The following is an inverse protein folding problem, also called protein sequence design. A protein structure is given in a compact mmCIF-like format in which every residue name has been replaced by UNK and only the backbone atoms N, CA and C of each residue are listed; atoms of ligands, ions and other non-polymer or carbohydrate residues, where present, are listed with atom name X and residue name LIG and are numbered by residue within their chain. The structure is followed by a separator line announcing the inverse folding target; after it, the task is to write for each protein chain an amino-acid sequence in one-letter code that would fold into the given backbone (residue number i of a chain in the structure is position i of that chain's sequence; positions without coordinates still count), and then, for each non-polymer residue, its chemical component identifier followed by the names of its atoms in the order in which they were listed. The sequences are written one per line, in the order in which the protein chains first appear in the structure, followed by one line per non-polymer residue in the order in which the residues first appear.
data_IF_530852964010
#
_entry.id   IF_530852964010
#
_cell.length_a   1.000
_cell.length_b   1.000
_cell.length_c   1.000
_cell.angle_alpha   90.00
_cell.angle_beta   90.00
_cell.angle_gamma   90.00
#
_symmetry.space_group_name_H-M   'P 1'
#
loop_
_entity.id
_entity.type
_entity.pdbx_description
1 polymer ?
#
# COMPACT_ATOMS: atom_id res chain seq x y z
N UNK A 1 20.88 -19.48 8.91
CA UNK A 1 19.55 -19.56 9.37
C UNK A 1 18.76 -19.09 8.58
N UNK A 2 17.74 -18.90 8.36
CA UNK A 2 16.34 -18.37 7.62
C UNK A 2 15.80 -18.02 9.19
N UNK A 3 16.11 -16.68 9.28
CA UNK A 3 14.72 -16.03 10.12
C UNK A 3 13.31 -16.61 9.56
N UNK A 4 12.34 -16.88 10.45
CA UNK A 4 11.05 -17.28 9.81
C UNK A 4 10.55 -15.56 10.23
N UNK A 5 9.83 -15.72 8.88
CA UNK A 5 8.88 -14.27 9.33
C UNK A 5 7.48 -14.51 10.19
N UNK A 6 7.48 -13.27 11.12
CA UNK A 6 6.28 -12.92 11.83
C UNK A 6 4.93 -12.96 11.11
N UNK A 7 3.95 -14.19 12.23
CA UNK A 7 2.93 -14.41 11.62
C UNK A 7 2.20 -13.45 10.69
N UNK A 8 1.44 -13.78 9.21
CA UNK A 8 1.02 -12.67 8.10
C UNK A 8 0.07 -12.23 8.74
N UNK A 9 -0.71 -12.41 10.33
CA UNK A 9 -1.77 -11.15 11.24
C UNK A 9 -0.95 -10.00 11.60
N UNK A 10 0.36 -10.46 11.84
CA UNK A 10 0.84 -9.77 12.85
C UNK A 10 1.62 -8.72 11.48
N UNK A 11 0.39 -7.58 11.33
CA UNK A 11 1.74 -6.78 10.10
C UNK A 11 2.20 -5.81 10.70
N UNK A 12 2.60 -5.15 11.95
CA UNK A 12 3.36 -4.61 12.81
C UNK A 12 4.77 -4.84 12.85
N UNK A 13 4.46 -6.45 12.54
CA UNK A 13 6.29 -7.18 12.49
C UNK A 13 6.56 -7.46 11.74
N UNK A 14 6.08 -7.29 10.62
CA UNK A 14 6.86 -7.74 9.01
C UNK A 14 6.69 -6.45 8.14
N UNK A 15 8.10 -6.07 7.23
CA UNK A 15 7.96 -5.17 6.51
C UNK A 15 6.93 -5.32 5.55
N UNK A 16 6.86 -4.12 4.87
CA UNK A 16 5.81 -3.92 4.00
C UNK A 16 6.10 -5.10 2.98
N UNK A 17 7.28 -5.16 2.60
CA UNK A 17 7.47 -6.36 1.69
C UNK A 17 7.48 -7.39 1.51
N UNK A 18 7.04 -7.95 2.51
CA UNK A 18 6.72 -8.78 3.06
C UNK A 18 5.36 -9.32 3.47
N UNK A 19 4.16 -8.46 3.23
CA UNK A 19 3.01 -8.64 3.76
C UNK A 19 2.51 -9.46 2.48
N UNK A 20 1.54 -10.11 2.68
CA UNK A 20 1.00 -11.25 1.90
C UNK A 20 -0.53 -10.29 2.49
N UNK A 21 -1.74 -11.10 1.21
CA UNK A 21 -3.06 -11.06 1.19
C UNK A 21 -3.91 -10.77 2.74
N UNK A 22 -3.17 -11.90 3.51
CA UNK A 22 -3.76 -12.27 4.69
C UNK A 22 -2.88 -11.23 5.63
N UNK A 23 -1.76 -10.49 5.58
CA UNK A 23 -1.87 -9.33 6.48
C UNK A 23 -2.23 -7.83 6.09
N UNK A 24 -2.72 -7.28 4.89
CA UNK A 24 -3.63 -6.70 4.09
C UNK A 24 -4.70 -6.89 5.15
N UNK A 25 -5.21 -8.09 5.07
CA UNK A 25 -7.04 -8.26 5.72
C UNK A 25 -6.73 -7.71 7.49
N UNK A 26 -5.84 -8.00 7.92
CA UNK A 26 -5.70 -7.70 9.32
C UNK A 26 -5.57 -6.34 9.30
N UNK A 27 -4.89 -5.73 8.45
CA UNK A 27 -4.60 -4.15 8.45
C UNK A 27 -5.82 -3.52 8.65
N UNK A 28 -6.27 -4.00 7.55
CA UNK A 28 -7.60 -3.29 7.29
C UNK A 28 -8.33 -3.53 8.40
N UNK A 29 -8.85 -4.37 9.11
CA UNK A 29 -9.56 -4.73 10.25
C UNK A 29 -9.29 -3.67 11.10
N UNK A 30 -7.47 -3.66 11.30
CA UNK A 30 -7.35 -2.61 12.44
C UNK A 30 -7.32 -1.49 12.26
N UNK A 31 -6.75 -1.05 11.42
CA UNK A 31 -6.75 0.54 10.73
C UNK A 31 -8.33 0.63 10.74
N UNK A 32 -9.63 0.13 9.75
CA UNK A 32 -10.62 0.35 10.43
C UNK A 32 -11.28 0.76 11.99
N UNK A 33 -10.98 -0.30 13.06
CA UNK A 33 -11.47 -0.09 14.15
C UNK A 33 -10.71 0.93 14.59
N UNK A 34 -9.52 1.06 14.26
CA UNK A 34 -8.60 2.93 14.90
C UNK A 34 -9.70 4.17 14.10
N UNK A 35 -9.79 4.03 13.45
CA UNK A 35 -9.97 5.02 12.47
C UNK A 35 -11.85 5.60 12.49
N UNK A 36 -12.56 4.31 12.19
CA UNK A 36 -13.87 4.43 12.70
C UNK A 36 -14.39 3.80 13.68
N UNK A 37 -13.78 3.31 15.14
CA UNK A 37 -14.26 2.39 16.28
C UNK A 37 -14.95 1.63 16.14
N UNK A 38 -15.12 0.97 14.96
CA UNK A 38 -16.17 -0.07 14.56
C UNK A 38 -15.87 -1.50 13.94
N UNK A 39 -16.27 -2.45 13.58
CA UNK A 39 -15.85 -3.79 13.17
C UNK A 39 -15.92 -2.97 11.76
N UNK A 40 -14.90 -3.91 10.91
CA UNK A 40 -14.35 -3.87 9.86
C UNK A 40 -15.33 -5.27 8.69
N UNK A 41 -16.18 -4.72 7.83
CA UNK A 41 -17.01 -5.09 7.07
C UNK A 41 -16.83 -5.36 5.79
N UNK A 42 -16.34 -6.21 5.18
CA UNK A 42 -15.57 -6.45 3.65
C UNK A 42 -17.36 -5.98 3.07
N UNK A 43 -16.68 -6.12 1.56
CA UNK A 43 -18.19 -5.40 0.76
C UNK A 43 -18.85 -6.49 0.03
N UNK A 44 -18.42 -7.97 -0.29
CA UNK A 44 -18.74 -8.99 -0.53
C UNK A 44 -18.40 -10.17 0.17
N UNK A 45 -17.61 -10.58 1.11
CA UNK A 45 -16.73 -11.19 1.96
C UNK A 45 -15.41 -10.85 1.47
N UNK A 46 -14.73 -11.52 2.49
CA UNK A 46 -13.02 -11.47 2.67
C UNK A 46 -12.78 -12.03 1.37
N UNK A 47 -13.33 -12.94 0.75
CA UNK A 47 -12.60 -13.98 -0.36
C UNK A 47 -12.83 -13.08 -1.75
N UNK A 48 -13.66 -12.18 -1.81
CA UNK A 48 -13.93 -10.97 -2.65
C UNK A 48 -12.83 -10.14 -2.65
N UNK A 49 -12.50 -9.59 -1.64
CA UNK A 49 -11.70 -8.65 -1.27
C UNK A 49 -10.21 -9.18 -1.04
N UNK A 50 -9.79 -10.72 -1.04
CA UNK A 50 -8.77 -10.92 -1.40
C UNK A 50 -7.83 -11.04 -2.29
N UNK A 51 -8.88 -11.27 -3.07
CA UNK A 51 -9.05 -11.47 -4.30
C UNK A 51 -8.48 -10.28 -5.02
N UNK A 52 -9.11 -9.36 -4.99
CA UNK A 52 -8.54 -7.64 -5.35
C UNK A 52 -7.84 -7.36 -5.04
N UNK A 53 -7.02 -7.65 -3.54
CA UNK A 53 -5.57 -7.46 -3.38
C UNK A 53 -4.82 -7.75 -3.62
N UNK A 54 -4.80 -9.59 -3.96
CA UNK A 54 -3.82 -10.13 -4.81
C UNK A 54 -3.74 -9.77 -6.35
N UNK A 55 -4.66 -9.29 -6.87
CA UNK A 55 -4.16 -8.50 -7.95
C UNK A 55 -3.32 -7.36 -7.98
N UNK A 56 -3.48 -6.98 -7.19
CA UNK A 56 -2.62 -5.78 -7.06
C UNK A 56 -1.24 -5.65 -6.32
N UNK A 57 -1.10 -6.90 -5.20
CA UNK A 57 -0.24 -6.83 -4.65
C UNK A 57 0.32 -8.05 -5.34
N UNK A 58 0.16 -9.00 -5.89
CA UNK A 58 0.78 -10.31 -6.76
C UNK A 58 0.51 -11.80 -5.75
N UNK A 59 0.44 -12.90 -5.92
CA UNK A 59 0.41 -13.75 -5.54
C UNK A 59 1.48 -15.00 -5.90
N UNK A 60 1.42 -16.00 -5.50
CA UNK A 60 2.70 -16.71 -5.58
C UNK A 60 2.75 -17.48 -6.99
N UNK A 61 1.40 -17.45 -7.75
CA UNK A 61 1.08 -17.99 -9.19
C UNK A 61 1.48 -16.82 -10.11
N UNK A 62 1.03 -15.11 -9.76
CA UNK A 62 1.18 -14.09 -10.55
C UNK A 62 1.45 -13.05 -9.79
N UNK A 63 2.27 -12.27 -10.99
CA UNK A 63 2.57 -11.10 -10.83
C UNK A 63 1.66 -9.51 -10.34
N UNK A 64 1.93 -8.89 -9.06
CA UNK A 64 1.28 -7.95 -9.22
C UNK A 64 1.66 -6.94 -9.80
N UNK A 65 0.34 -6.09 -10.08
CA UNK A 65 0.76 -4.63 -10.83
C UNK A 65 0.80 -3.61 -10.16
N UNK A 66 1.45 -3.39 -8.54
CA UNK A 66 1.48 -2.46 -7.89
C UNK A 66 2.41 -2.84 -6.55
N UNK A 67 3.26 -2.09 -6.39
CA UNK A 67 3.68 -2.28 -5.18
C UNK A 67 2.95 -2.26 -3.80
N UNK A 68 3.08 -3.21 -2.60
CA UNK A 68 2.47 -3.21 -1.51
C UNK A 68 3.02 -2.16 -0.72
N UNK A 69 3.88 -1.17 -0.27
CA UNK A 69 3.67 0.08 -0.21
C UNK A 69 2.47 1.08 -0.81
N UNK A 70 2.39 1.38 -2.40
CA UNK A 70 1.53 1.82 -2.63
C UNK A 70 0.00 1.20 -1.91
N UNK A 71 -0.13 0.05 -2.45
CA UNK A 71 -1.69 -0.29 -2.10
C UNK A 71 -1.91 0.01 -0.22
N UNK A 72 -0.68 0.28 0.43
CA UNK A 72 -0.60 0.32 1.79
C UNK A 72 -1.10 1.79 1.92
N UNK A 73 -0.33 2.68 1.47
CA UNK A 73 -0.91 4.18 0.96
C UNK A 73 -2.40 3.99 0.42
N UNK A 74 -2.59 3.54 -0.50
CA UNK A 74 -3.89 3.61 -1.06
C UNK A 74 -5.12 3.31 -0.31
N UNK A 75 -5.36 2.54 0.72
CA UNK A 75 -5.94 2.59 1.73
C UNK A 75 -5.96 3.80 2.72
N UNK A 76 -4.41 3.91 3.44
CA UNK A 76 -4.43 4.98 4.32
C UNK A 76 -5.30 6.23 3.37
N UNK A 77 -4.88 6.89 2.22
CA UNK A 77 -5.13 7.57 1.88
C UNK A 77 -7.21 7.86 1.82
N UNK A 78 -7.20 6.69 1.42
CA UNK A 78 -8.83 6.48 0.92
C UNK A 78 -9.53 6.68 2.34
N UNK A 79 -9.15 5.48 3.29
CA UNK A 79 -9.74 5.84 4.49
C UNK A 79 -9.90 7.10 5.08
N UNK A 80 -8.78 7.88 5.18
CA UNK A 80 -8.94 9.37 5.93
C UNK A 80 -9.49 10.38 4.93
N UNK A 81 -9.65 9.85 3.62
CA UNK A 81 -10.64 10.86 3.08
C UNK A 81 -11.97 10.59 3.11
N UNK A 82 -12.68 9.52 3.33
CA UNK A 82 -13.99 8.65 4.00
C UNK A 82 -14.45 9.85 4.92
N UNK A 83 -15.63 10.04 4.26
CA UNK A 83 -16.40 10.89 5.39
C UNK A 83 -17.95 10.17 5.49
N UNK A 84 -17.63 9.34 7.21
CA UNK A 84 -18.42 8.70 7.57
C UNK A 84 -19.75 9.51 7.58
N UNK A 85 -20.93 8.84 7.11
CA UNK A 85 -22.42 8.95 7.58
C UNK A 85 -23.31 8.06 8.14
N UNK A 86 -24.41 8.49 8.70
CA UNK A 86 -25.11 7.96 9.95
C UNK A 86 -25.34 6.43 9.21
N UNK A 87 -25.03 6.86 8.12
CA UNK A 87 -25.99 5.26 7.43
C UNK A 87 -24.64 4.48 7.04
N UNK A 88 -23.65 5.06 6.57
CA UNK A 88 -22.34 4.48 6.29
C UNK A 88 -21.30 4.83 7.43
N UNK A 89 -21.21 3.90 8.73
CA UNK A 89 -20.01 4.85 9.50
C UNK A 89 -18.96 4.43 9.21
N UNK A 90 -18.62 3.35 8.44
CA UNK A 90 -17.34 2.80 7.91
C UNK A 90 -17.29 2.20 6.71
N UNK A 91 -15.74 2.00 5.84
CA UNK A 91 -16.41 1.72 4.63
C UNK A 91 -15.51 0.23 4.76
N UNK A 92 -14.64 0.27 3.44
CA UNK A 92 -13.96 -1.28 2.95
C UNK A 92 -13.39 -1.07 1.91
N UNK A 93 -12.77 -2.32 1.51
CA UNK A 93 -11.26 -2.19 0.52
C UNK A 93 -12.12 -2.51 -1.01
N UNK A 94 -13.27 -3.20 -1.30
CA UNK A 94 -14.07 -3.42 -2.45
C UNK A 94 -14.78 -2.07 -2.42
N UNK A 95 -15.21 -1.09 -2.06
CA UNK A 95 -15.84 0.18 -1.91
C UNK A 95 -14.61 1.39 -2.57
N UNK A 96 -13.36 0.96 -1.82
CA UNK A 96 -12.33 2.47 -2.36
C UNK A 96 -11.59 1.65 -3.74
N UNK A 97 -11.53 0.32 -3.66
CA UNK A 97 -10.94 -0.68 -4.96
C UNK A 97 -12.26 0.00 -6.43
N UNK A 98 -13.39 0.09 -5.97
CA UNK A 98 -14.44 0.20 -7.32
C UNK A 98 -14.74 1.59 -7.12
N UNK A 99 -14.68 2.79 -5.64
CA UNK A 99 -15.06 3.99 -6.38
C UNK A 99 -13.61 5.04 -5.93
N UNK A 100 -12.42 4.79 -5.79
CA UNK A 100 -11.82 5.77 -5.24
C UNK A 100 -10.26 5.19 -5.58
N UNK A 101 -10.71 4.75 -6.88
CA UNK A 101 -9.44 4.83 -7.93
C UNK A 101 -8.43 5.68 -8.42
N UNK A 102 -9.13 7.02 -8.53
CA UNK A 102 -8.47 7.89 -8.32
C UNK A 102 -7.06 8.36 -7.53
N UNK A 103 -7.67 7.80 -6.40
CA UNK A 103 -6.47 7.85 -4.93
C UNK A 103 -5.17 6.82 -5.48
N UNK A 104 -5.57 5.88 -6.08
CA UNK A 104 -4.77 4.97 -6.10
C UNK A 104 -3.62 5.79 -7.35
N UNK A 105 -4.38 6.24 -8.28
CA UNK A 105 -3.59 6.79 -9.30
C UNK A 105 -3.03 7.84 -8.83
N UNK A 106 -3.41 8.59 -7.91
CA UNK A 106 -2.53 9.50 -7.37
C UNK A 106 -1.15 9.53 -6.79
N UNK A 107 -1.70 8.29 -5.73
CA UNK A 107 -0.49 7.48 -4.83
C UNK A 107 0.61 7.25 -5.53
N UNK A 108 0.16 6.75 -6.91
CA UNK A 108 1.82 6.11 -7.82
C UNK A 108 2.12 6.66 -8.34
N UNK A 109 1.47 7.69 -9.23
CA UNK A 109 2.31 9.02 -9.49
C UNK A 109 3.37 9.65 -8.07
N UNK A 110 2.96 9.83 -7.42
CA UNK A 110 3.39 10.55 -6.15
C UNK A 110 5.05 9.75 -6.07
N UNK A 111 4.65 8.26 -6.21
CA UNK A 111 5.38 7.55 -5.65
C UNK A 111 6.32 7.29 -6.98
N UNK A 112 5.88 7.49 -8.04
CA UNK A 112 6.81 7.31 -9.81
C UNK A 112 8.07 8.90 -9.43
N UNK A 113 7.09 10.17 -9.06
CA UNK A 113 7.54 11.26 -9.19
C UNK A 113 8.60 11.43 -8.17
N UNK A 114 8.45 11.00 -7.23
CA UNK A 114 9.73 10.65 -5.83
C UNK A 114 10.47 9.54 -6.19
N UNK A 115 10.33 8.40 -6.80
CA UNK A 115 11.61 7.64 -7.27
C UNK A 115 12.48 8.59 -8.50
N UNK A 116 12.07 9.49 -9.61
CA UNK A 116 12.18 10.13 -10.41
C UNK A 116 13.48 11.16 -10.11
N UNK A 117 12.80 11.57 -8.98
CA UNK A 117 13.83 12.89 -8.22
C UNK A 117 14.67 12.26 -7.26
N UNK A 118 15.17 11.36 -6.32
CA UNK A 118 15.91 10.23 -6.04
C UNK A 118 17.29 10.08 -7.28
N UNK A 119 16.79 9.47 -7.99
CA UNK A 119 17.21 9.46 -9.37
C UNK A 119 17.87 10.26 -9.73
N UNK A 120 17.48 11.16 -9.85
CA UNK A 120 17.90 12.65 -10.18
C UNK A 120 19.31 13.04 -9.54
N UNK A 121 18.99 13.09 -8.17
CA UNK A 121 19.52 13.84 -7.28
C UNK A 121 20.93 13.02 -6.88
N UNK A 122 20.78 11.35 -7.03
CA UNK A 122 21.61 10.44 -6.89
C UNK A 122 22.73 10.76 -8.43
N UNK A 123 21.98 10.94 -9.37
CA UNK A 123 23.34 11.40 -10.96
C UNK A 123 23.60 12.65 -10.44
N UNK A 124 22.94 13.52 -9.59
CA UNK A 124 23.86 15.09 -10.09
C UNK A 124 25.11 14.76 -8.73
N UNK A 125 24.42 13.74 -7.90
CA UNK A 125 25.80 13.91 -7.27
C UNK A 125 26.80 13.09 -7.19
N UNK A 126 26.64 11.87 -8.19
CA UNK A 126 27.57 11.31 -9.00
C UNK A 126 28.15 12.07 -10.00
N UNK A 127 27.67 12.82 -10.50
CA UNK A 127 28.08 13.88 -11.98
C UNK A 127 29.32 14.66 -11.14
N UNK A 128 28.97 15.54 -9.88
CA UNK A 128 29.72 16.44 -9.37
C UNK A 128 31.15 15.66 -8.62
N UNK A 129 31.27 14.27 -8.72
CA UNK A 129 32.28 13.89 -8.12
C UNK A 129 33.11 13.81 -9.27
N UNK A 130 32.93 12.93 -10.24
CA UNK A 130 33.33 12.96 -11.48
C UNK A 130 34.04 13.61 -12.15
N UNK A 131 32.85 14.76 -12.18
CA UNK A 131 33.39 16.34 -13.07
C UNK A 131 34.50 17.10 -12.23
N UNK A 132 34.67 17.30 -10.47
CA UNK A 132 35.61 17.70 -9.57
C UNK A 132 36.78 17.17 -9.85
N UNK A 133 36.80 15.69 -10.28
CA UNK A 133 38.42 14.96 -10.38
C UNK A 133 38.72 15.24 -11.80
N UNK A 134 37.78 15.58 -12.76
CA UNK A 134 38.79 15.93 -14.09
C UNK A 134 39.13 17.26 -14.12
N UNK A 135 38.94 18.13 -13.38
CA UNK A 135 39.35 19.52 -13.23
C UNK A 135 40.26 19.78 -12.29
N UNK A 136 40.67 18.48 -11.60
CA UNK A 136 41.99 18.67 -10.26
C UNK A 136 42.93 17.67 -11.09
#
# INVERSE_FOLDING_TARGET
MTKRLPPAKDWRDRDIEDWNTTTFTHYLQDKHREMFGIEYVPMRGWRMEQGQLGRLIGTKSKEGTHSKAVVKRFIDEAFAEYKPTKEWPGTNFGFIYAYRRQILQRVEAEEVAEERRQERQQAVENIDYTELDDWL
#
